data_IF_972922533070
#
_entry.id   IF_972922533070
#
_cell.length_a   1.000
_cell.length_b   1.000
_cell.length_c   1.000
_cell.angle_alpha   90.00
_cell.angle_beta   90.00
_cell.angle_gamma   90.00
#
_symmetry.space_group_name_H-M   'P 1'
#
loop_
_entity.id
_entity.type
_entity.pdbx_description
1 polymer ?
#
# COMPACT_ATOMS: atom_id res chain seq x y z
N UNK A 1 33.00 26.20 10.39
CA UNK A 1 31.74 26.24 9.35
C UNK A 1 31.39 25.42 9.24
N UNK A 2 30.53 24.71 9.85
CA UNK A 2 29.28 23.49 9.30
C UNK A 2 28.42 23.88 8.65
N UNK A 3 28.89 22.87 7.34
CA UNK A 3 28.15 22.41 6.31
C UNK A 3 26.47 21.82 6.84
N UNK A 4 25.68 22.24 6.57
CA UNK A 4 24.62 22.18 6.85
C UNK A 4 24.14 20.79 5.62
N UNK A 5 24.15 19.52 5.96
CA UNK A 5 23.79 18.43 5.15
C UNK A 5 22.07 18.98 4.99
N UNK A 6 21.46 19.60 4.18
CA UNK A 6 20.23 20.00 4.28
C UNK A 6 19.81 19.44 2.54
N UNK A 7 19.55 18.26 2.86
CA UNK A 7 18.49 18.03 1.44
C UNK A 7 18.21 18.96 0.29
N UNK A 8 18.30 18.74 -1.06
CA UNK A 8 17.71 20.01 -1.18
C UNK A 8 16.20 19.76 -1.79
N UNK A 9 15.46 21.31 -1.54
CA UNK A 9 13.88 20.90 -1.63
C UNK A 9 13.30 20.45 -2.85
N UNK A 10 12.00 19.61 -2.72
CA UNK A 10 11.61 18.68 -4.28
C UNK A 10 10.71 18.86 -3.79
N UNK A 11 9.69 19.01 -5.29
CA UNK A 11 8.09 19.27 -5.42
C UNK A 11 7.78 17.67 -5.87
N UNK A 12 6.99 17.28 -4.55
CA UNK A 12 6.52 15.77 -4.86
C UNK A 12 4.93 15.61 -4.97
N UNK A 13 4.42 15.33 -6.49
CA UNK A 13 2.96 15.14 -6.20
C UNK A 13 2.86 13.94 -5.83
N UNK A 14 1.50 13.80 -5.47
CA UNK A 14 0.67 13.16 -4.40
C UNK A 14 -0.80 12.83 -4.70
N UNK A 15 -1.49 11.73 -4.90
CA UNK A 15 -2.81 11.80 -4.61
C UNK A 15 -2.95 11.42 -2.93
N UNK A 16 -3.92 11.74 -2.42
CA UNK A 16 -4.81 11.39 -1.23
C UNK A 16 -5.76 11.00 -1.42
N UNK A 17 -6.09 9.84 -1.08
CA UNK A 17 -7.56 9.07 -0.82
C UNK A 17 -7.96 9.33 0.61
N UNK A 18 -9.07 10.26 1.12
CA UNK A 18 -9.70 10.06 2.66
C UNK A 18 -10.88 9.63 2.29
N UNK A 19 -11.76 10.01 3.37
CA UNK A 19 -13.24 9.02 3.51
C UNK A 19 -14.28 9.45 2.39
N UNK A 20 -14.20 10.46 1.98
CA UNK A 20 -14.95 11.23 1.05
C UNK A 20 -14.14 11.51 -0.23
N UNK A 21 -13.16 11.98 -0.24
CA UNK A 21 -12.53 12.70 -1.45
C UNK A 21 -11.31 12.26 -1.85
N UNK A 22 -11.00 11.98 -3.02
CA UNK A 22 -9.62 12.27 -3.71
C UNK A 22 -8.68 13.50 -3.97
N UNK A 23 -7.84 13.58 -3.14
CA UNK A 23 -7.32 15.34 -3.16
C UNK A 23 -5.72 14.70 -4.12
N UNK A 24 -5.92 15.55 -5.09
CA UNK A 24 -4.40 15.84 -6.17
C UNK A 24 -3.62 16.95 -5.82
N UNK A 25 -2.34 16.98 -6.14
CA UNK A 25 -1.82 17.82 -6.01
C UNK A 25 -0.21 18.17 -5.51
N UNK A 26 0.70 18.84 -5.08
CA UNK A 26 2.19 18.89 -5.08
C UNK A 26 2.65 19.48 -3.46
N UNK A 27 3.26 19.05 -2.74
CA UNK A 27 4.40 19.70 -1.53
C UNK A 27 5.63 19.24 -2.05
N UNK A 28 6.21 20.98 -1.30
CA UNK A 28 7.52 20.77 -1.00
C UNK A 28 7.87 19.97 0.28
N UNK A 29 9.46 19.37 -0.08
CA UNK A 29 9.91 18.58 1.35
C UNK A 29 10.67 18.39 0.83
N UNK A 30 11.80 18.16 2.14
CA UNK A 30 13.06 17.49 2.14
C UNK A 30 13.16 16.09 2.42
N UNK A 31 12.16 15.59 2.64
CA UNK A 31 12.13 14.11 2.84
C UNK A 31 12.11 13.36 1.63
N UNK A 32 12.31 11.91 1.26
CA UNK A 32 12.50 11.19 0.19
C UNK A 32 11.41 10.22 0.23
N UNK A 33 10.69 9.72 0.77
CA UNK A 33 9.56 8.92 1.30
C UNK A 33 8.15 9.54 1.46
N UNK A 34 7.20 9.05 0.90
CA UNK A 34 6.09 9.60 1.27
C UNK A 34 5.39 9.64 2.60
N UNK A 35 5.68 8.46 3.31
CA UNK A 35 5.63 7.45 4.51
C UNK A 35 6.22 8.37 5.66
N UNK A 36 7.26 9.00 5.18
CA UNK A 36 8.16 9.93 5.86
C UNK A 36 7.80 11.34 6.15
N UNK A 37 6.89 11.90 5.11
CA UNK A 37 6.86 13.07 4.80
C UNK A 37 5.20 13.21 5.70
N UNK A 38 4.57 12.13 5.47
CA UNK A 38 3.12 11.82 6.12
C UNK A 38 2.98 11.84 7.88
N UNK A 39 4.87 11.24 8.15
CA UNK A 39 4.51 10.75 9.41
C UNK A 39 5.66 11.95 10.37
N UNK A 40 6.45 12.76 9.55
CA UNK A 40 6.77 14.11 9.76
C UNK A 40 5.96 15.12 9.81
N UNK A 41 4.62 15.32 9.51
CA UNK A 41 4.06 16.09 9.97
C UNK A 41 3.38 16.81 11.63
N UNK A 42 4.08 17.88 12.20
CA UNK A 42 4.03 17.79 13.52
C UNK A 42 2.73 18.22 13.48
N UNK A 43 2.15 18.76 12.74
CA UNK A 43 0.76 18.93 12.62
C UNK A 43 -0.86 17.40 12.07
N UNK A 44 -1.64 18.06 12.42
CA UNK A 44 -2.79 17.14 11.77
C UNK A 44 -3.12 17.11 10.44
N UNK A 45 -2.50 18.35 9.88
CA UNK A 45 -2.75 18.76 8.47
C UNK A 45 -1.84 18.65 7.74
N UNK A 46 -1.98 18.54 6.22
CA UNK A 46 -1.25 18.79 5.16
C UNK A 46 -1.32 19.77 3.94
N UNK A 47 -0.61 20.09 3.98
CA UNK A 47 -0.64 21.76 3.20
C UNK A 47 -0.54 20.94 1.46
N UNK A 48 -1.28 21.44 0.93
CA UNK A 48 -1.51 20.74 -0.43
C UNK A 48 -1.38 22.00 -1.46
N UNK A 49 -0.38 22.61 -2.22
CA UNK A 49 -0.27 23.22 -3.60
C UNK A 49 -0.97 22.75 -4.70
N UNK A 50 -1.73 23.62 -5.69
CA UNK A 50 -2.29 23.17 -6.45
C UNK A 50 -3.00 22.05 -6.85
N UNK A 51 -4.10 22.35 -5.77
CA UNK A 51 -5.01 20.99 -5.06
C UNK A 51 -6.02 20.75 -6.09
N UNK A 52 -6.20 19.45 -6.78
CA UNK A 52 -7.46 19.47 -6.44
C UNK A 52 -8.24 17.87 -6.05
N UNK A 53 -9.71 18.11 -5.88
CA UNK A 53 -10.25 17.11 -5.23
C UNK A 53 -11.75 17.08 -5.57
N UNK A 54 -12.38 15.39 -5.95
CA UNK A 54 -13.45 15.28 -6.14
C UNK A 54 -13.67 14.06 -5.24
N UNK A 55 -15.04 14.34 -5.09
CA UNK A 55 -15.74 13.83 -3.87
C UNK A 55 -16.42 12.45 -4.64
N UNK A 56 -16.24 11.59 -3.79
CA UNK A 56 -16.25 9.68 -3.99
C UNK A 56 -17.87 9.73 -4.63
N UNK A 57 -18.17 8.88 -5.52
CA UNK A 57 -19.55 8.88 -5.98
C UNK A 57 -20.80 9.98 -6.42
N UNK A 58 -20.09 11.12 -6.30
CA UNK A 58 -20.26 12.45 -7.27
C UNK A 58 -20.26 12.32 -8.15
N UNK A 59 -21.06 13.00 -8.94
CA UNK A 59 -20.55 13.56 -10.57
C UNK A 59 -20.25 15.01 -10.76
N UNK A 60 -20.27 15.28 -9.30
CA UNK A 60 -19.59 16.85 -9.09
C UNK A 60 -18.64 17.24 -10.21
N UNK A 61 -18.18 18.67 -10.42
CA UNK A 61 -17.13 18.64 -11.09
C UNK A 61 -15.96 18.53 -10.32
N UNK A 62 -14.68 18.31 -10.89
CA UNK A 62 -13.62 18.46 -9.75
C UNK A 62 -13.42 20.20 -9.45
N UNK A 63 -13.50 20.78 -8.27
CA UNK A 63 -12.79 21.47 -7.36
C UNK A 63 -11.50 21.98 -8.01
N UNK A 64 -11.20 22.82 -7.70
CA UNK A 64 -9.51 23.53 -8.21
C UNK A 64 -9.58 23.99 -6.96
N UNK A 65 -7.57 24.63 -6.59
CA UNK A 65 -7.69 25.41 -5.41
C UNK A 65 -6.11 25.54 -5.48
N UNK A 66 -5.58 27.31 -5.10
CA UNK A 66 -4.26 27.36 -5.30
C UNK A 66 -2.96 26.36 -4.76
N UNK A 67 -4.20 25.85 -3.20
CA UNK A 67 -3.98 24.99 -2.10
C UNK A 67 -4.80 24.68 -1.22
N UNK A 68 -5.02 23.20 -0.70
CA UNK A 68 -5.93 23.04 0.42
C UNK A 68 -5.33 22.11 1.28
N UNK A 69 -5.77 22.82 2.51
CA UNK A 69 -5.24 21.92 4.02
C UNK A 69 -6.11 20.99 4.02
N UNK A 70 -5.24 19.33 4.56
CA UNK A 70 -5.87 17.70 3.92
C UNK A 70 -5.76 17.52 5.45
N UNK A 71 -6.99 17.31 6.21
CA UNK A 71 -6.73 16.52 7.43
C UNK A 71 -6.22 15.15 7.89
N UNK A 72 -4.84 14.63 8.11
CA UNK A 72 -3.84 13.53 7.74
C UNK A 72 -5.15 12.60 8.46
N UNK A 73 -6.00 12.90 9.52
CA UNK A 73 -6.39 12.09 10.16
C UNK A 73 -7.68 11.44 9.48
N UNK A 74 -8.43 12.09 7.94
CA UNK A 74 -9.25 11.64 7.53
C UNK A 74 -8.39 10.66 6.28
N UNK A 75 -7.30 10.85 6.30
CA UNK A 75 -6.35 10.27 4.80
C UNK A 75 -6.56 8.78 5.15
N UNK A 76 -7.30 7.99 4.17
CA UNK A 76 -7.11 6.07 4.55
C UNK A 76 -5.32 5.87 3.83
N UNK A 77 -5.43 6.66 2.61
CA UNK A 77 -4.00 6.22 2.54
C UNK A 77 -3.99 7.09 1.22
N UNK A 78 -2.23 7.28 0.88
CA UNK A 78 -1.42 8.42 -0.38
C UNK A 78 -0.48 7.50 -1.05
N UNK A 79 -0.79 8.01 -2.56
CA UNK A 79 0.46 7.46 -3.93
C UNK A 79 1.14 8.81 -3.83
N UNK A 80 2.37 8.12 -4.09
CA UNK A 80 2.97 9.52 -5.12
C UNK A 80 3.17 9.01 -6.12
N UNK A 81 3.23 10.05 -7.27
CA UNK A 81 2.92 10.18 -8.24
C UNK A 81 4.57 10.27 -9.19
N UNK A 82 5.96 9.97 -8.51
CA UNK A 82 6.95 9.63 -8.71
C UNK A 82 7.72 8.92 -7.99
N UNK A 83 8.39 8.16 -8.05
CA UNK A 83 9.57 7.06 -7.67
C UNK A 83 10.16 7.92 -6.37
N UNK A 84 10.27 8.05 -5.32
CA UNK A 84 11.00 8.74 -4.73
C UNK A 84 11.75 7.80 -3.88
N UNK A 85 12.83 7.81 -4.77
CA UNK A 85 14.19 7.05 -4.90
C UNK A 85 14.88 7.08 -3.08
N UNK A 86 14.46 5.72 -2.84
CA UNK A 86 15.08 4.68 -1.48
C UNK A 86 16.61 4.99 -1.56
N UNK A 87 16.92 5.96 -1.01
CA UNK A 87 18.37 5.76 -0.42
C UNK A 87 18.93 4.85 -0.49
N UNK A 88 20.02 3.86 -0.73
CA UNK A 88 20.18 2.63 -0.63
C UNK A 88 20.80 2.21 0.83
N UNK A 89 21.85 3.26 1.44
CA UNK A 89 22.84 3.39 2.44
C UNK A 89 22.39 3.82 3.58
N UNK A 90 21.01 3.47 3.90
CA UNK A 90 20.39 3.39 5.44
C UNK A 90 19.85 2.17 5.76
N UNK A 91 19.52 0.71 5.11
CA UNK A 91 18.61 -0.20 4.75
C UNK A 91 19.21 -0.90 6.01
N UNK A 92 17.70 -0.54 7.21
CA UNK A 92 18.20 -1.77 8.30
C UNK A 92 17.22 -3.07 7.38
N UNK A 93 18.01 -3.91 7.46
CA UNK A 93 17.29 -5.38 6.94
C UNK A 93 16.29 -6.04 7.49
N UNK A 94 15.24 -5.71 6.50
CA UNK A 94 13.81 -5.67 6.53
C UNK A 94 12.95 -7.46 6.21
N UNK A 95 12.92 -7.77 6.79
CA UNK A 95 11.85 -9.13 5.98
C UNK A 95 10.70 -8.47 5.67
N UNK A 96 10.38 -8.80 4.00
CA UNK A 96 8.97 -8.55 3.29
C UNK A 96 8.31 -9.15 3.32
N UNK A 97 6.68 -9.14 3.74
CA UNK A 97 5.94 -9.95 4.09
C UNK A 97 4.72 -9.17 3.66
N UNK A 98 3.88 -10.51 2.40
CA UNK A 98 2.73 -9.83 1.53
C UNK A 98 1.35 -9.79 2.98
N UNK A 99 0.62 -8.47 2.65
CA UNK A 99 -0.55 -8.70 2.92
C UNK A 99 -1.61 -7.95 2.37
N UNK A 100 -2.63 -8.08 3.20
CA UNK A 100 -4.04 -7.35 2.81
C UNK A 100 -4.50 -6.19 4.13
N UNK A 101 -4.69 -4.72 3.84
CA UNK A 101 -5.13 -4.12 4.15
C UNK A 101 -6.82 -3.91 3.67
N UNK A 102 -6.91 -3.84 4.84
CA UNK A 102 -8.32 -2.95 4.36
C UNK A 102 -8.95 -1.99 5.16
N UNK A 103 -8.58 -0.76 4.44
CA UNK A 103 -8.99 0.64 4.48
C UNK A 103 -10.63 0.80 4.07
N UNK A 104 -11.50 0.57 4.68
CA UNK A 104 -12.98 1.18 3.95
C UNK A 104 -13.18 2.53 3.31
N UNK A 105 -13.63 2.86 2.24
CA UNK A 105 -14.34 1.47 1.04
C UNK A 105 -12.99 0.62 0.21
N UNK A 106 -11.88 1.03 0.30
CA UNK A 106 -10.48 0.29 -0.27
C UNK A 106 -10.00 -0.95 0.39
N UNK A 107 -9.36 -1.45 -0.98
CA UNK A 107 -8.56 -2.93 -0.50
C UNK A 107 -6.89 -2.84 -0.68
N UNK A 108 -5.95 -2.88 0.07
CA UNK A 108 -4.86 -2.51 -0.57
C UNK A 108 -3.77 -3.93 -0.26
N UNK A 109 -3.14 -4.37 -1.43
CA UNK A 109 -2.80 -5.68 -1.48
C UNK A 109 -0.96 -5.52 -1.91
N UNK A 110 0.32 -6.14 -1.10
CA UNK A 110 1.28 -5.50 -1.13
C UNK A 110 2.66 -6.01 -0.19
N UNK A 111 3.60 -5.29 0.21
CA UNK A 111 4.67 -6.28 0.84
C UNK A 111 4.30 -5.08 1.80
N UNK A 112 4.15 -5.29 3.28
CA UNK A 112 4.75 -4.75 4.49
C UNK A 112 6.39 -5.34 4.80
N UNK A 113 7.03 -4.38 5.52
CA UNK A 113 8.34 -4.30 5.87
C UNK A 113 8.65 -4.30 7.34
N UNK A 114 9.25 -5.48 7.49
CA UNK A 114 8.95 -5.78 9.43
C UNK A 114 10.47 -6.30 9.52
N UNK A 115 10.71 -5.70 10.82
CA UNK A 115 12.27 -6.25 11.47
C UNK A 115 12.32 -7.54 11.41
N UNK A 116 13.55 -8.05 11.22
CA UNK A 116 13.96 -9.64 11.05
C UNK A 116 13.84 -10.30 12.01
N UNK A 117 13.52 -9.92 13.53
CA UNK A 117 13.32 -10.79 14.71
C UNK A 117 12.29 -10.78 15.20
N UNK A 118 11.45 -10.67 14.27
CA UNK A 118 9.68 -10.57 15.03
C UNK A 118 8.76 -11.51 14.25
N UNK A 119 8.08 -12.28 14.73
CA UNK A 119 6.56 -12.82 14.15
C UNK A 119 6.04 -11.84 13.45
N UNK A 120 5.10 -11.71 12.51
CA UNK A 120 4.58 -11.20 11.77
C UNK A 120 3.55 -10.23 12.98
N UNK A 121 2.91 -11.23 13.63
CA UNK A 121 1.69 -10.92 14.75
C UNK A 121 2.20 -9.52 15.24
N UNK A 122 3.16 -10.17 16.21
CA UNK A 122 4.28 -9.35 17.19
C UNK A 122 4.55 -7.89 16.32
N UNK A 123 5.04 -8.08 14.76
CA UNK A 123 5.56 -6.73 14.21
C UNK A 123 4.26 -5.64 13.71
N UNK A 124 3.05 -6.03 13.71
CA UNK A 124 1.94 -5.20 13.51
C UNK A 124 1.27 -4.21 14.37
N UNK A 125 1.66 -5.13 15.76
CA UNK A 125 1.34 -4.62 16.99
C UNK A 125 2.67 -3.31 17.35
N UNK A 126 3.27 -3.50 16.32
CA UNK A 126 4.30 -2.33 16.78
C UNK A 126 4.61 -1.34 15.59
N UNK A 127 3.74 -1.40 15.06
CA UNK A 127 4.08 -0.21 13.58
C UNK A 127 3.86 1.14 13.89
N UNK A 128 5.28 1.94 13.85
CA UNK A 128 5.74 2.79 14.46
C UNK A 128 4.85 4.12 13.33
N UNK A 129 4.56 4.99 13.76
CA UNK A 129 3.78 6.27 12.63
C UNK A 129 2.93 6.26 12.22
N UNK A 130 1.97 7.52 11.58
CA UNK A 130 0.57 7.26 10.88
C UNK A 130 0.29 6.28 9.86
N UNK A 131 1.50 6.64 9.23
CA UNK A 131 1.61 5.75 7.65
C UNK A 131 2.52 4.69 7.57
N UNK A 132 2.12 3.26 7.16
CA UNK A 132 2.86 2.55 7.18
C UNK A 132 2.72 2.75 5.40
N UNK A 133 4.55 2.08 4.92
CA UNK A 133 4.56 1.83 3.55
C UNK A 133 4.42 0.56 3.45
N UNK A 134 3.51 0.53 2.04
CA UNK A 134 3.06 -0.99 1.76
C UNK A 134 3.86 -0.82 0.11
N UNK A 135 4.82 -1.85 -0.44
CA UNK A 135 5.26 -1.40 -1.65
C UNK A 135 4.67 -2.54 -2.32
N UNK A 136 5.16 -2.48 -3.77
CA UNK A 136 4.28 -3.86 -4.75
C UNK A 136 3.20 -3.86 -4.78
N UNK A 137 2.28 -2.23 -4.33
CA UNK A 137 1.07 -2.57 -3.72
C UNK A 137 -0.15 -2.58 -5.12
N UNK A 138 -0.89 -3.10 -4.82
CA UNK A 138 -3.00 -2.98 -5.75
C UNK A 138 -3.90 -2.68 -4.49
N UNK A 139 -4.17 -1.28 -4.77
CA UNK A 139 -5.21 -0.93 -4.16
C UNK A 139 -6.57 -0.87 -5.12
N UNK A 140 -8.06 -0.96 -4.73
CA UNK A 140 -9.29 -0.99 -5.42
C UNK A 140 -10.21 -0.60 -3.87
N UNK A 141 -11.51 -0.57 -5.28
CA UNK A 141 -12.61 0.27 -4.26
C UNK A 141 -13.75 -1.04 -5.05
N UNK A 142 -14.64 -1.40 -4.98
CA UNK A 142 -15.70 -2.30 -5.60
C UNK A 142 -16.90 -0.92 -5.12
N UNK A 143 -16.71 -0.39 -4.32
CA UNK A 143 -18.03 0.77 -3.35
C UNK A 143 -17.70 2.09 -4.40
N UNK A 144 -16.34 2.44 -4.54
CA UNK A 144 -16.37 3.89 -5.17
C UNK A 144 -16.21 3.68 -6.88
N UNK A 145 -16.37 2.75 -7.09
CA UNK A 145 -15.81 2.02 -8.58
C UNK A 145 -14.23 2.31 -9.15
N UNK A 146 -13.52 2.56 -7.93
CA UNK A 146 -11.78 2.64 -8.31
C UNK A 146 -11.45 1.25 -8.76
N UNK A 147 -11.04 0.99 -9.84
CA UNK A 147 -10.57 0.12 -10.59
C UNK A 147 -9.40 -0.49 -10.07
N UNK A 148 -8.89 -1.77 -10.09
CA UNK A 148 -7.74 -2.45 -9.70
C UNK A 148 -6.27 -1.23 -9.90
N UNK A 149 -5.39 -0.43 -9.44
CA UNK A 149 -4.58 0.10 -9.54
C UNK A 149 -3.15 -0.42 -9.14
N UNK A 150 -2.59 -0.54 -10.10
CA UNK A 150 -0.79 -0.67 -9.22
C UNK A 150 -0.60 0.29 -8.91
N UNK A 151 0.62 0.21 -7.48
CA UNK A 151 1.10 1.81 -7.32
C UNK A 151 2.67 0.87 -6.67
N UNK A 152 3.75 1.80 -6.71
CA UNK A 152 5.51 0.99 -6.55
C UNK A 152 5.37 1.06 -4.98
N UNK A 153 4.32 2.33 -4.58
CA UNK A 153 4.26 2.53 -2.76
C UNK A 153 3.18 3.03 -2.95
N UNK A 154 2.60 2.52 -1.63
CA UNK A 154 1.64 3.56 -0.94
C UNK A 154 1.91 3.68 0.17
N UNK A 155 1.27 4.38 0.99
CA UNK A 155 1.45 5.17 2.63
C UNK A 155 0.18 5.41 3.18
N UNK A 156 0.03 3.43 3.97
CA UNK A 156 -1.63 3.58 4.24
C UNK A 156 -1.67 3.95 6.46
N UNK A 157 -2.47 5.22 5.99
CA UNK A 157 -2.90 5.00 7.60
C UNK A 157 -3.63 4.04 8.32
N UNK A 158 -2.67 3.54 9.21
CA UNK A 158 -2.77 1.93 9.82
C UNK A 158 -3.76 2.49 10.89
N UNK A 159 -4.33 3.28 11.52
CA UNK A 159 -5.09 3.55 12.56
C UNK A 159 -5.98 3.67 11.72
N UNK A 160 -6.74 3.60 10.11
CA UNK A 160 -7.90 4.11 9.66
C UNK A 160 -8.07 2.06 9.04
N UNK A 161 -7.42 1.47 9.26
CA UNK A 161 -7.06 0.23 8.57
C UNK A 161 -7.80 -0.61 9.93
N UNK A 162 -9.31 -1.42 8.97
CA UNK A 162 -10.46 -2.20 10.38
C UNK A 162 -9.63 -4.34 10.14
N UNK A 163 -8.82 -3.98 8.95
CA UNK A 163 -8.13 -5.00 8.83
C UNK A 163 -6.79 -5.32 8.04
N UNK A 164 -5.44 -5.81 8.76
CA UNK A 164 -4.34 -5.98 8.40
C UNK A 164 -3.93 -7.57 9.08
N UNK A 165 -3.94 -8.07 7.85
CA UNK A 165 -4.09 -9.85 7.33
C UNK A 165 -2.56 -10.19 6.64
N UNK A 166 -1.84 -10.98 6.80
CA UNK A 166 -1.15 -11.95 5.76
C UNK A 166 -1.79 -12.32 4.69
N UNK A 167 -1.35 -12.41 3.55
CA UNK A 167 -2.05 -12.28 2.33
C UNK A 167 -1.01 -13.35 1.47
N UNK A 168 -1.71 -14.65 1.48
CA UNK A 168 -1.35 -15.74 0.65
C UNK A 168 -2.14 -15.71 -0.80
N UNK A 169 -1.24 -15.69 -1.82
CA UNK A 169 -1.74 -16.21 -3.09
C UNK A 169 -2.08 -17.28 -2.66
N UNK A 170 -3.33 -17.64 -3.29
CA UNK A 170 -4.42 -18.91 -3.26
C UNK A 170 -3.78 -18.96 -5.13
N UNK A 171 -2.98 -20.06 -5.40
CA UNK A 171 -2.56 -20.73 -6.77
C UNK A 171 -4.10 -21.22 -7.08
N UNK A 172 -4.64 -20.61 -8.22
CA UNK A 172 -5.74 -21.08 -8.64
C UNK A 172 -5.96 -22.82 -9.13
N UNK A 173 -4.68 -22.91 -9.57
CA UNK A 173 -4.29 -24.26 -10.14
C UNK A 173 -3.48 -24.94 -9.04
N UNK A 174 -3.00 -24.85 -8.16
CA UNK A 174 -2.46 -25.53 -7.13
C UNK A 174 -3.03 -26.83 -6.70
N UNK A 175 -4.38 -27.07 -7.00
CA UNK A 175 -5.46 -28.25 -6.92
C UNK A 175 -5.56 -29.10 -8.31
N UNK A 176 -5.03 -28.76 -9.59
CA UNK A 176 -5.16 -29.57 -10.52
C UNK A 176 -3.83 -30.27 -10.12
N UNK A 177 -2.83 -30.01 -10.25
CA UNK A 177 -1.73 -31.09 -10.20
C UNK A 177 -1.92 -32.32 -8.97
N UNK A 178 -2.80 -32.73 -8.03
CA UNK A 178 -3.26 -33.21 -7.39
C UNK A 178 -4.06 -34.24 -7.81
N UNK A 179 -5.05 -34.08 -9.22
CA UNK A 179 -6.09 -35.06 -9.68
C UNK A 179 -5.36 -35.99 -10.75
N UNK A 180 -4.18 -35.29 -10.82
CA UNK A 180 -3.64 -36.30 -12.25
C UNK A 180 -2.79 -36.94 -11.84
N UNK A 181 -1.98 -37.00 -10.94
CA UNK A 181 -1.08 -38.44 -10.18
C UNK A 181 -2.05 -39.26 -9.50
N UNK A 182 -3.12 -39.40 -9.38
CA UNK A 182 -4.28 -40.48 -8.31
C UNK A 182 -4.85 -41.16 -9.96
N UNK A 183 -5.09 -40.58 -10.82
CA UNK A 183 -6.05 -41.28 -12.16
C UNK A 183 -4.66 -41.81 -12.58
N UNK A 184 -3.19 -41.83 -12.35
CA UNK A 184 -2.57 -42.73 -13.41
C UNK A 184 -2.39 -43.72 -12.68
N UNK A 185 -2.71 -43.81 -11.05
CA UNK A 185 -1.97 -44.91 -10.11
C UNK A 185 -3.20 -45.64 -10.48
N UNK A 186 -4.47 -45.25 -10.63
CA UNK A 186 -5.99 -46.43 -10.94
C UNK A 186 -5.55 -47.05 -11.90
N UNK A 187 -5.39 -46.61 -13.17
CA UNK A 187 -4.74 -46.79 -14.32
C UNK A 187 -3.77 -48.20 -14.40
N UNK A 188 -3.09 -47.96 -13.66
CA UNK A 188 -1.64 -48.76 -13.58
C UNK A 188 -1.85 -49.69 -12.49
N UNK A 189 -2.83 -49.56 -11.45
CA UNK A 189 -3.37 -51.11 -10.58
C UNK A 189 -4.78 -51.93 -11.23
N UNK A 190 -5.02 -50.94 -12.38
CA UNK A 190 -5.96 -52.35 -13.10
C UNK A 190 -5.24 -53.13 -13.65
N UNK A 191 -4.12 -53.21 -14.58
CA UNK A 191 -3.52 -53.58 -15.53
C UNK A 191 -3.09 -54.89 -15.43
N UNK A 192 -2.60 -54.90 -13.80
CA UNK A 192 -1.85 -56.43 -13.19
C UNK A 192 -2.81 -57.11 -12.81
N UNK A 193 -4.15 -56.95 -12.67
CA UNK A 193 -5.00 -58.40 -12.07
C UNK A 193 -5.59 -59.21 -13.15
N UNK A 194 -5.22 -59.29 -14.47
CA UNK A 194 -5.93 -60.07 -15.40
C UNK A 194 -5.16 -61.34 -15.97
N UNK A 195 -4.51 -61.60 -15.42
CA UNK A 195 -3.78 -62.54 -15.56
C UNK A 195 -3.20 -63.76 -14.47
N UNK A 196 -4.07 -64.75 -14.26
CA UNK A 196 -4.01 -65.96 -13.57
C UNK A 196 -5.27 -66.79 -14.07
#
# INVERSE_FOLDING_TARGET
MFGGIGGEEQSVRLTLYTDAYVVRGSMRTRQRRLSDILNQAEQDFLVVADATFDEFGSRSQTVTSDYAQVNLGTVLFAVADSDVEAVPELRTPKIQERALVSVPPFRITGRIHLLPERDLREALGELIGRFVPVTDAVYWSDVVGEARTNAPMVAVNHARAQILAPHREVDPWAGLDRGGAQAEAEISGAASAGES
#
